data_IF_314205522120
#
_entry.id   IF_314205522120
#
_cell.length_a   1.000
_cell.length_b   1.000
_cell.length_c   1.000
_cell.angle_alpha   90.00
_cell.angle_beta   90.00
_cell.angle_gamma   90.00
#
_symmetry.space_group_name_H-M   'P 1'
#
loop_
_entity.id
_entity.type
_entity.pdbx_description
1 polymer ?
#
# COMPACT_ATOMS: atom_id res chain seq x y z
N UNK A 1 27.56 -47.55 -10.89
CA UNK A 1 26.21 -46.85 -10.46
C UNK A 1 25.40 -46.15 -11.66
N UNK A 2 24.10 -46.39 -11.69
CA UNK A 2 23.36 -46.22 -12.63
C UNK A 2 22.87 -44.71 -12.15
N UNK A 3 23.18 -43.60 -13.04
CA UNK A 3 22.82 -42.28 -12.84
C UNK A 3 21.67 -42.28 -13.43
N UNK A 4 20.46 -42.23 -12.65
CA UNK A 4 18.63 -41.94 -12.41
C UNK A 4 18.26 -41.25 -13.89
N UNK A 5 17.22 -41.59 -14.37
CA UNK A 5 16.57 -41.41 -15.58
C UNK A 5 16.09 -40.15 -15.21
N UNK A 6 16.28 -38.86 -15.99
CA UNK A 6 15.69 -37.84 -16.17
C UNK A 6 14.32 -38.13 -16.46
N UNK A 7 13.29 -38.08 -15.92
CA UNK A 7 11.58 -38.27 -15.83
C UNK A 7 11.15 -37.07 -17.10
N UNK A 8 11.42 -36.47 -18.24
CA UNK A 8 11.23 -35.88 -19.48
C UNK A 8 9.72 -36.26 -18.72
N UNK A 9 8.63 -35.01 -18.38
CA UNK A 9 7.51 -34.77 -18.68
C UNK A 9 6.93 -34.70 -19.67
N UNK A 10 6.17 -35.23 -20.59
CA UNK A 10 5.60 -35.55 -21.90
C UNK A 10 5.31 -33.94 -22.19
N UNK A 11 5.41 -33.63 -23.97
CA UNK A 11 5.06 -32.42 -24.80
C UNK A 11 3.38 -31.69 -24.78
N UNK A 12 3.25 -32.56 -23.66
CA UNK A 12 1.14 -32.70 -23.99
C UNK A 12 0.83 -31.91 -22.25
N UNK A 13 0.70 -30.16 -22.69
CA UNK A 13 0.50 -29.40 -21.06
C UNK A 13 -1.45 -30.50 -20.67
N UNK A 14 -2.11 -30.71 -21.15
CA UNK A 14 -3.54 -31.51 -21.40
C UNK A 14 -3.39 -32.89 -20.08
N UNK A 15 -2.18 -33.57 -20.90
CA UNK A 15 -2.17 -34.73 -19.80
C UNK A 15 -1.67 -34.75 -18.60
N UNK A 16 -0.64 -33.80 -18.57
CA UNK A 16 -0.16 -33.22 -17.94
C UNK A 16 -1.29 -33.04 -16.56
N UNK A 17 -2.06 -32.05 -17.17
CA UNK A 17 -3.57 -30.97 -16.43
C UNK A 17 -4.32 -32.30 -15.71
N UNK A 18 -4.79 -32.76 -16.49
CA UNK A 18 -5.67 -34.48 -16.64
C UNK A 18 -5.05 -35.23 -15.27
N UNK A 19 -3.44 -35.45 -15.20
CA UNK A 19 -3.03 -36.30 -14.41
C UNK A 19 -3.09 -35.40 -13.13
N UNK A 20 -3.03 -34.27 -13.10
CA UNK A 20 -2.34 -33.32 -12.13
C UNK A 20 -4.32 -33.11 -10.95
N UNK A 21 -5.10 -33.48 -12.07
CA UNK A 21 -6.75 -33.21 -11.37
C UNK A 21 -6.74 -34.92 -10.64
N UNK A 22 -6.20 -35.74 -10.91
CA UNK A 22 -6.27 -36.98 -10.63
C UNK A 22 -5.48 -37.33 -9.46
N UNK A 23 -4.73 -36.77 -9.36
CA UNK A 23 -3.37 -37.24 -8.39
C UNK A 23 -3.21 -36.22 -7.18
N UNK A 24 -3.22 -35.03 -7.61
CA UNK A 24 -2.71 -33.74 -7.40
C UNK A 24 -1.38 -33.47 -6.71
N UNK A 25 -0.42 -34.13 -7.22
CA UNK A 25 0.60 -33.92 -7.50
C UNK A 25 1.60 -32.65 -7.59
N UNK A 26 2.15 -32.28 -6.52
CA UNK A 26 2.63 -31.07 -6.48
C UNK A 26 3.66 -30.70 -7.22
N UNK A 27 4.20 -31.43 -7.90
CA UNK A 27 5.49 -31.53 -8.85
C UNK A 27 4.81 -31.08 -10.31
N UNK A 28 3.32 -32.00 -10.49
CA UNK A 28 2.71 -31.65 -12.02
C UNK A 28 2.31 -29.92 -11.34
N UNK A 29 1.55 -29.37 -10.84
CA UNK A 29 1.09 -28.50 -10.27
C UNK A 29 2.33 -27.48 -10.75
N UNK A 30 3.76 -27.49 -10.33
CA UNK A 30 4.88 -26.65 -10.38
C UNK A 30 5.26 -26.48 -11.79
N UNK A 31 4.94 -27.36 -12.41
CA UNK A 31 5.38 -27.64 -14.07
C UNK A 31 4.37 -26.98 -14.06
N UNK A 32 2.90 -27.27 -14.27
CA UNK A 32 1.91 -26.73 -15.16
C UNK A 32 1.79 -24.89 -14.64
N UNK A 33 1.77 -24.70 -13.71
CA UNK A 33 2.40 -23.22 -13.02
C UNK A 33 3.42 -22.35 -14.10
N UNK A 34 4.57 -23.06 -14.03
CA UNK A 34 5.88 -22.52 -14.90
C UNK A 34 5.18 -22.98 -16.17
N UNK A 35 4.68 -23.26 -16.82
CA UNK A 35 4.36 -23.84 -18.65
C UNK A 35 3.52 -22.48 -18.82
N UNK A 36 2.59 -21.95 -17.69
CA UNK A 36 1.37 -21.37 -18.06
C UNK A 36 1.44 -19.84 -17.58
N UNK A 37 3.21 -19.56 -16.58
CA UNK A 37 3.15 -18.19 -16.55
C UNK A 37 3.27 -17.21 -17.45
N UNK A 38 3.79 -17.66 -18.83
CA UNK A 38 3.70 -16.48 -19.62
C UNK A 38 2.62 -15.93 -19.99
N UNK A 39 1.18 -16.44 -20.41
CA UNK A 39 0.35 -16.19 -20.22
C UNK A 39 -0.37 -15.69 -19.03
N UNK A 40 0.07 -15.44 -17.50
CA UNK A 40 -0.23 -14.64 -16.39
C UNK A 40 0.45 -13.82 -16.78
N UNK A 41 1.51 -13.40 -17.57
CA UNK A 41 2.26 -12.43 -17.22
C UNK A 41 1.78 -11.30 -18.90
N UNK A 42 1.25 -11.82 -19.71
CA UNK A 42 0.57 -11.11 -20.84
C UNK A 42 -0.96 -10.52 -20.10
N UNK A 43 -1.62 -11.53 -19.60
CA UNK A 43 -2.64 -10.89 -18.65
C UNK A 43 -2.50 -9.99 -17.67
N UNK A 44 -1.70 -9.95 -16.71
CA UNK A 44 -1.52 -9.04 -15.70
C UNK A 44 -1.11 -7.57 -16.34
N UNK A 45 0.17 -7.80 -17.68
CA UNK A 45 0.60 -6.43 -18.30
C UNK A 45 -0.27 -5.62 -19.13
N UNK A 46 -1.64 -6.79 -19.75
CA UNK A 46 -2.51 -5.89 -20.31
C UNK A 46 -3.35 -5.52 -19.34
N UNK A 47 -3.68 -5.78 -18.00
CA UNK A 47 -4.18 -5.31 -17.49
C UNK A 47 -3.78 -4.26 -16.37
N UNK A 48 -2.54 -4.18 -15.99
CA UNK A 48 -1.64 -2.86 -15.16
C UNK A 48 -1.68 -1.98 -16.53
N UNK A 49 -1.77 -1.78 -17.90
CA UNK A 49 -1.47 -0.35 -18.53
C UNK A 49 -1.69 0.61 -18.01
N UNK A 50 -2.78 0.64 -17.57
CA UNK A 50 -3.07 1.55 -16.58
C UNK A 50 -2.58 2.35 -15.22
N UNK A 51 -2.43 0.74 -14.76
CA UNK A 51 -1.60 0.91 -13.12
C UNK A 51 -0.80 0.34 -12.82
N UNK A 52 0.81 0.32 -13.56
CA UNK A 52 1.93 -0.05 -13.46
C UNK A 52 2.33 -0.35 -12.02
N UNK A 53 1.58 0.19 -11.20
CA UNK A 53 2.26 0.06 -9.99
C UNK A 53 1.37 -0.94 -9.28
N UNK A 54 0.59 -1.52 -10.24
CA UNK A 54 -0.27 -2.70 -9.24
C UNK A 54 0.13 -3.74 -10.15
N UNK A 55 0.91 -3.94 -11.35
CA UNK A 55 1.76 -4.73 -11.97
C UNK A 55 2.05 -6.24 -11.01
N UNK A 56 2.81 -6.66 -10.30
CA UNK A 56 3.13 -7.42 -9.64
C UNK A 56 2.17 -7.98 -8.47
N UNK A 57 1.12 -7.03 -8.17
CA UNK A 57 -0.06 -7.66 -7.19
C UNK A 57 -1.02 -8.34 -8.33
N UNK A 58 -1.38 -7.71 -9.74
CA UNK A 58 -1.67 -8.36 -11.02
C UNK A 58 -1.61 -9.69 -11.09
N UNK A 59 -0.04 -9.55 -11.44
CA UNK A 59 0.08 -10.98 -11.95
C UNK A 59 0.50 -12.18 -10.63
N UNK A 60 0.45 -11.92 -9.43
CA UNK A 60 0.01 -12.69 -8.40
C UNK A 60 -1.47 -13.50 -8.19
N UNK A 61 -2.37 -12.42 -8.56
CA UNK A 61 -3.95 -12.13 -8.76
C UNK A 61 -3.84 -13.52 -9.68
N UNK A 62 -3.34 -13.09 -10.80
CA UNK A 62 -3.42 -14.20 -11.88
C UNK A 62 -2.87 -15.56 -11.58
N UNK A 63 -2.20 -15.72 -10.92
CA UNK A 63 -1.21 -16.93 -10.88
C UNK A 63 -1.92 -17.76 -9.93
N UNK A 64 -2.71 -16.78 -8.32
CA UNK A 64 -3.54 -17.55 -7.76
C UNK A 64 -4.63 -18.18 -8.83
N UNK A 65 -5.57 -17.57 -9.14
CA UNK A 65 -6.48 -17.59 -10.16
C UNK A 65 -6.47 -19.05 -11.33
N UNK A 66 -5.14 -19.16 -12.18
CA UNK A 66 -4.67 -20.08 -12.75
C UNK A 66 -4.12 -21.22 -12.41
N UNK A 67 -4.13 -21.04 -10.72
CA UNK A 67 -3.91 -22.80 -9.66
C UNK A 67 -5.41 -23.29 -9.44
N UNK A 68 -6.59 -22.35 -9.33
CA UNK A 68 -7.45 -22.49 -9.12
C UNK A 68 -8.20 -23.15 -10.18
N UNK A 69 -7.94 -22.63 -11.33
CA UNK A 69 -8.48 -22.93 -12.59
C UNK A 69 -8.17 -24.16 -13.47
N UNK A 70 -6.58 -24.32 -13.17
CA UNK A 70 -5.63 -25.80 -13.30
C UNK A 70 -7.15 -27.21 -12.69
N UNK A 71 -7.41 -27.07 -11.49
CA UNK A 71 -8.12 -28.08 -10.50
C UNK A 71 -9.89 -27.79 -11.17
N UNK A 72 -10.31 -26.62 -11.30
CA UNK A 72 -11.26 -26.91 -11.89
C UNK A 72 -12.15 -26.89 -13.69
N UNK A 73 -11.39 -27.09 -14.25
CA UNK A 73 -11.38 -27.27 -15.42
C UNK A 73 -11.97 -28.39 -15.90
N UNK A 74 -12.90 -28.42 -16.85
CA UNK A 74 -13.24 -29.02 -17.60
C UNK A 74 -13.39 -29.61 -19.03
N UNK A 75 -12.10 -30.72 -19.67
CA UNK A 75 -12.12 -30.81 -21.22
C UNK A 75 -13.25 -31.61 -21.85
N UNK A 76 -14.68 -32.12 -20.88
CA UNK A 76 -15.72 -32.08 -21.96
C UNK A 76 -16.46 -31.64 -21.88
N UNK A 77 -16.43 -30.17 -21.72
CA UNK A 77 -16.98 -29.08 -22.44
C UNK A 77 -16.68 -28.35 -23.72
N UNK A 78 -15.66 -29.14 -24.18
CA UNK A 78 -15.00 -28.98 -25.74
C UNK A 78 -14.14 -27.75 -26.19
N UNK A 79 -13.41 -27.19 -25.29
CA UNK A 79 -12.65 -25.68 -25.31
C UNK A 79 -11.66 -26.02 -24.45
N UNK A 80 -10.70 -25.32 -25.14
CA UNK A 80 -9.36 -26.00 -24.94
C UNK A 80 -9.27 -24.79 -23.35
N UNK A 81 -7.85 -25.28 -22.48
CA UNK A 81 -7.92 -24.28 -21.63
C UNK A 81 -7.47 -23.24 -21.57
N UNK A 82 -6.51 -22.69 -22.37
CA UNK A 82 -6.11 -21.47 -22.72
C UNK A 82 -6.90 -20.27 -22.81
N UNK A 83 -8.00 -20.25 -23.70
CA UNK A 83 -8.75 -19.66 -23.89
C UNK A 83 -9.50 -19.50 -22.65
N UNK A 84 -10.11 -20.29 -22.03
CA UNK A 84 -11.38 -20.48 -20.96
C UNK A 84 -9.85 -19.71 -19.53
N UNK A 85 -8.74 -20.22 -19.09
CA UNK A 85 -7.45 -19.38 -18.40
C UNK A 85 -7.89 -18.11 -18.99
N UNK A 86 -7.56 -17.13 -19.89
CA UNK A 86 -7.05 -16.43 -19.71
C UNK A 86 -8.64 -15.43 -19.65
N UNK A 87 -10.14 -15.65 -20.33
CA UNK A 87 -11.03 -15.00 -19.67
C UNK A 87 -11.30 -14.95 -18.24
N UNK A 88 -11.02 -16.22 -17.48
CA UNK A 88 -11.36 -16.07 -16.46
C UNK A 88 -10.02 -15.39 -15.59
N UNK A 89 -9.08 -15.31 -15.42
CA UNK A 89 -7.95 -14.83 -14.83
C UNK A 89 -8.06 -13.24 -15.10
N UNK A 90 -8.47 -12.48 -16.57
CA UNK A 90 -9.10 -11.25 -16.63
C UNK A 90 -9.84 -11.02 -15.46
N UNK A 91 -11.03 -11.59 -15.05
CA UNK A 91 -12.03 -11.39 -14.76
C UNK A 91 -11.25 -11.32 -13.15
N UNK A 92 -10.89 -12.07 -13.00
CA UNK A 92 -9.82 -12.01 -10.92
C UNK A 92 -9.09 -11.04 -11.40
N UNK A 93 -8.43 -10.58 -11.97
CA UNK A 93 -7.81 -9.36 -12.23
C UNK A 93 -8.41 -8.13 -11.86
N UNK A 94 -9.71 -8.02 -12.35
CA UNK A 94 -10.71 -6.64 -12.82
C UNK A 94 -11.42 -6.94 -11.40
N UNK A 95 -11.95 -7.97 -10.89
CA UNK A 95 -12.62 -7.41 -9.81
C UNK A 95 -11.44 -7.45 -8.72
N UNK A 96 -10.04 -7.75 -8.49
CA UNK A 96 -8.87 -6.69 -7.95
C UNK A 96 -8.58 -5.48 -7.96
N UNK A 97 -8.59 -5.35 -9.10
CA UNK A 97 -9.17 -3.57 -9.12
C UNK A 97 -10.14 -3.27 -8.90
N UNK A 98 -10.93 -3.52 -9.34
CA UNK A 98 -12.37 -2.86 -8.60
C UNK A 98 -12.32 -2.47 -6.57
N UNK A 99 -11.80 -3.44 -6.36
CA UNK A 99 -11.94 -3.82 -4.86
C UNK A 99 -11.04 -2.90 -4.06
N UNK A 100 -9.62 -3.23 -5.35
CA UNK A 100 -8.39 -2.80 -3.87
C UNK A 100 -7.53 -1.33 -4.86
N UNK A 101 -8.06 -1.20 -6.14
CA UNK A 101 -7.38 0.10 -6.29
C UNK A 101 -7.29 1.00 -5.71
N UNK A 102 -8.63 1.15 -4.79
CA UNK A 102 -8.76 2.41 -4.31
C UNK A 102 -7.84 2.89 -2.90
N UNK A 103 -6.48 3.61 -3.28
CA UNK A 103 -5.76 3.48 -1.99
C UNK A 103 -6.61 4.43 -0.93
N UNK A 104 -7.57 5.27 -1.61
CA UNK A 104 -8.50 5.65 -0.55
C UNK A 104 -9.89 5.08 -0.17
N UNK A 105 -10.39 4.67 0.80
CA UNK A 105 -11.29 3.96 0.67
C UNK A 105 -12.46 5.48 0.78
N UNK A 106 -13.69 5.33 -0.11
CA UNK A 106 -14.38 6.35 -0.48
C UNK A 106 -16.46 5.61 -0.09
N UNK A 107 -17.03 6.32 0.46
CA UNK A 107 -17.91 5.27 0.99
C UNK A 107 -18.76 4.64 -0.41
N UNK A 108 -19.17 3.73 -0.26
CA UNK A 108 -20.36 2.90 -1.35
C UNK A 108 -21.03 3.26 -2.66
N UNK A 109 -21.67 4.55 -2.40
CA UNK A 109 -22.32 5.42 -3.02
C UNK A 109 -21.76 6.10 -4.22
N UNK A 110 -20.46 6.50 -3.16
CA UNK A 110 -19.63 7.46 -4.29
C UNK A 110 -19.38 7.12 -5.08
N UNK A 111 -18.19 5.23 -4.97
CA UNK A 111 -18.23 4.56 -5.86
C UNK A 111 -19.18 4.29 -6.91
N UNK A 112 -19.87 3.64 -6.92
CA UNK A 112 -21.15 3.15 -7.45
C UNK A 112 -21.46 4.44 -8.51
N UNK A 113 -21.77 5.88 -7.98
CA UNK A 113 -21.96 7.26 -9.13
C UNK A 113 -20.78 7.31 -9.81
N UNK A 114 -19.76 7.19 -9.21
CA UNK A 114 -18.76 7.83 -9.55
C UNK A 114 -18.66 7.19 -11.70
N UNK A 115 -19.17 5.61 -11.65
CA UNK A 115 -19.75 5.39 -13.30
C UNK A 115 -20.53 6.08 -13.61
N UNK A 116 -21.43 6.35 -12.53
CA UNK A 116 -22.72 6.85 -13.51
C UNK A 116 -22.70 8.48 -14.01
N UNK A 117 -21.79 9.14 -13.23
CA UNK A 117 -21.32 10.59 -13.50
C UNK A 117 -20.45 10.39 -14.43
N UNK A 118 -19.62 9.60 -14.99
CA UNK A 118 -18.47 9.56 -15.88
C UNK A 118 -19.39 9.02 -17.29
N UNK A 119 -20.43 8.42 -17.20
CA UNK A 119 -21.61 8.30 -18.51
C UNK A 119 -21.57 9.39 -18.91
N UNK A 120 -22.36 9.93 -17.64
CA UNK A 120 -23.07 11.54 -17.73
C UNK A 120 -22.00 12.11 -18.67
N UNK A 121 -21.00 12.60 -18.30
CA UNK A 121 -20.21 13.64 -19.07
C UNK A 121 -19.62 12.86 -19.90
N UNK A 122 -19.51 11.38 -20.31
CA UNK A 122 -18.91 11.21 -21.68
C UNK A 122 -20.78 11.63 -22.99
N UNK A 123 -21.57 11.08 -22.24
CA UNK A 123 -22.74 12.21 -23.20
C UNK A 123 -23.00 13.52 -23.32
N UNK A 124 -22.69 13.93 -21.97
CA UNK A 124 -22.92 15.92 -22.27
C UNK A 124 -21.97 15.83 -23.05
N UNK A 125 -20.60 15.49 -22.96
CA UNK A 125 -19.33 15.84 -24.01
C UNK A 125 -19.44 15.84 -25.61
N UNK A 126 -20.49 14.33 -25.86
CA UNK A 126 -21.18 14.12 -26.85
C UNK A 126 -22.02 15.30 -27.70
N UNK A 127 -22.72 15.83 -26.41
CA UNK A 127 -24.30 16.54 -26.97
C UNK A 127 -23.58 17.58 -27.02
N UNK A 128 -23.30 18.37 -26.06
CA UNK A 128 -22.69 19.35 -26.19
C UNK A 128 -21.31 20.01 -26.87
N UNK A 129 -20.63 19.25 -27.61
CA UNK A 129 -19.00 19.40 -27.57
C UNK A 129 -18.15 20.04 -27.30
N UNK A 130 -18.04 20.23 -26.13
CA UNK A 130 -17.83 20.60 -25.11
C UNK A 130 -17.39 19.83 -23.77
N UNK A 131 -16.51 19.82 -22.88
CA UNK A 131 -16.86 19.44 -21.26
C UNK A 131 -18.07 20.29 -20.79
N UNK A 132 -18.76 19.60 -20.21
CA UNK A 132 -19.96 19.91 -19.31
C UNK A 132 -19.68 20.74 -17.96
N UNK A 133 -20.22 21.26 -17.53
CA UNK A 133 -19.85 22.40 -16.20
C UNK A 133 -20.64 21.03 -15.30
N UNK A 134 -20.45 21.54 -12.98
CA UNK A 134 -21.59 20.37 -12.56
C UNK A 134 -22.39 20.67 -12.81
N UNK A 135 -22.92 22.00 -13.11
CA UNK A 135 -24.72 22.34 -12.56
C UNK A 135 -25.23 21.22 -13.80
N UNK A 136 -24.72 21.18 -15.29
CA UNK A 136 -25.39 20.58 -16.10
C UNK A 136 -24.93 19.10 -16.40
N UNK A 137 -24.20 18.56 -15.34
CA UNK A 137 -23.66 16.90 -14.79
C UNK A 137 -24.81 16.61 -13.60
N UNK A 138 -25.12 17.68 -12.71
CA UNK A 138 -26.06 17.59 -11.89
C UNK A 138 -27.59 17.41 -12.26
N UNK A 139 -27.85 18.17 -13.69
CA UNK A 139 -28.75 18.51 -14.01
C UNK A 139 -29.51 17.30 -14.48
N UNK A 140 -28.59 16.47 -15.56
CA UNK A 140 -28.83 15.77 -16.29
C UNK A 140 -28.54 14.16 -15.16
N UNK A 141 -28.56 14.30 -13.89
CA UNK A 141 -28.11 13.20 -13.09
C UNK A 141 -29.33 13.18 -11.96
N UNK A 142 -30.52 14.25 -12.43
CA UNK A 142 -30.92 14.90 -10.72
C UNK A 142 -30.41 14.73 -9.76
N UNK A 143 -29.22 15.17 -9.37
CA UNK A 143 -28.84 14.82 -8.09
C UNK A 143 -28.38 16.35 -7.65
N UNK A 144 -27.89 16.72 -6.77
CA UNK A 144 -26.96 17.83 -6.40
C UNK A 144 -25.98 18.47 -6.91
N UNK A 145 -25.53 19.61 -6.93
CA UNK A 145 -24.24 20.07 -7.04
C UNK A 145 -23.25 19.80 -6.35
N UNK A 146 -23.22 19.43 -4.96
CA UNK A 146 -22.87 19.68 -3.78
C UNK A 146 -22.18 17.99 -4.26
N UNK A 147 -23.45 17.29 -3.95
CA UNK A 147 -23.21 15.48 -4.32
C UNK A 147 -22.31 15.42 -5.53
N UNK A 148 -22.51 16.03 -6.43
CA UNK A 148 -21.61 15.63 -7.64
C UNK A 148 -20.39 16.34 -7.64
N UNK A 149 -20.16 17.31 -6.46
CA UNK A 149 -18.56 17.76 -6.93
C UNK A 149 -18.18 16.98 -5.64
N UNK A 150 -18.91 16.08 -4.65
CA UNK A 150 -18.08 15.49 -4.05
C UNK A 150 -17.85 13.87 -4.37
N UNK A 151 -18.60 13.58 -5.43
CA UNK A 151 -18.54 12.19 -6.31
C UNK A 151 -17.26 12.74 -7.30
N UNK A 152 -17.09 13.65 -7.88
CA UNK A 152 -15.95 14.41 -8.82
C UNK A 152 -14.48 14.41 -7.83
N UNK A 153 -14.67 14.55 -6.75
CA UNK A 153 -13.53 14.57 -5.67
C UNK A 153 -12.69 13.57 -5.34
N UNK A 154 -14.21 12.73 -4.99
CA UNK A 154 -14.07 11.14 -4.82
C UNK A 154 -13.61 10.54 -5.81
N UNK A 155 -13.53 10.55 -6.81
CA UNK A 155 -13.17 9.98 -8.35
C UNK A 155 -11.22 10.74 -8.47
N UNK A 156 -11.07 11.79 -7.93
CA UNK A 156 -9.94 12.10 -7.95
C UNK A 156 -8.97 11.87 -6.79
N UNK A 157 -9.92 11.04 -6.03
CA UNK A 157 -9.23 10.57 -4.66
C UNK A 157 -8.43 8.89 -5.30
N UNK A 158 -9.19 8.66 -6.17
CA UNK A 158 -8.29 7.17 -7.22
C UNK A 158 -7.18 7.25 -7.34
N UNK A 159 -7.07 8.12 -7.83
CA UNK A 159 -5.65 8.55 -8.53
C UNK A 159 -4.47 9.37 -7.14
N UNK A 160 -3.09 8.97 -6.62
CA UNK A 160 -2.43 9.85 -5.93
C UNK A 160 -1.25 9.85 -7.22
N UNK A 161 -0.32 11.05 -6.75
CA UNK A 161 0.61 11.29 -6.99
C UNK A 161 1.59 10.58 -6.03
N UNK A 162 2.89 10.08 -6.63
CA UNK A 162 4.33 9.83 -5.53
C UNK A 162 4.71 10.88 -4.77
N UNK A 163 5.14 11.25 -4.29
CA UNK A 163 5.60 11.93 -3.37
C UNK A 163 7.79 11.59 -4.05
N UNK A 164 7.81 10.86 -4.88
CA UNK A 164 9.14 10.03 -5.15
C UNK A 164 8.56 10.78 -6.45
N UNK A 165 7.83 11.67 -7.46
CA UNK A 165 7.69 11.59 -8.76
C UNK A 165 8.65 12.81 -8.85
N UNK A 166 9.62 12.77 -9.60
CA UNK A 166 10.33 13.99 -9.74
C UNK A 166 9.94 15.53 -10.16
N UNK A 167 10.34 16.30 -10.15
CA UNK A 167 9.95 17.57 -10.99
C UNK A 167 10.57 17.39 -12.25
N UNK A 168 9.61 18.66 -13.38
CA UNK A 168 10.01 18.55 -14.22
C UNK A 168 11.26 19.90 -14.49
N UNK A 169 11.94 20.19 -13.57
CA UNK A 169 13.12 21.09 -13.56
C UNK A 169 14.40 20.07 -13.93
N UNK A 170 14.86 20.37 -15.24
CA UNK A 170 16.11 20.08 -15.79
C UNK A 170 17.60 20.50 -14.72
N UNK A 171 17.73 21.48 -14.12
CA UNK A 171 18.70 21.88 -13.24
C UNK A 171 18.58 21.25 -12.24
N UNK A 172 17.87 21.23 -11.49
CA UNK A 172 17.82 20.03 -10.24
C UNK A 172 16.68 19.55 -9.89
N UNK A 173 16.52 18.08 -9.65
CA UNK A 173 15.52 17.03 -10.20
C UNK A 173 14.83 16.61 -8.79
N UNK A 174 13.93 17.89 -7.99
CA UNK A 174 13.62 17.46 -6.39
C UNK A 174 12.48 16.41 -6.60
N UNK A 175 12.54 15.78 -5.86
CA UNK A 175 11.31 15.21 -5.71
C UNK A 175 9.92 15.94 -5.31
N UNK A 176 8.96 15.57 -5.76
CA UNK A 176 7.48 16.21 -5.07
C UNK A 176 7.51 16.36 -3.48
N UNK A 177 8.15 15.22 -3.24
CA UNK A 177 8.06 15.50 -1.45
C UNK A 177 8.53 16.50 -0.82
N UNK A 178 10.07 16.61 -1.58
CA UNK A 178 11.01 17.58 -0.88
C UNK A 178 10.40 19.11 -1.00
N UNK A 179 9.51 19.39 -1.97
CA UNK A 179 8.83 20.55 -2.01
C UNK A 179 7.37 20.64 -0.67
N UNK A 180 7.16 19.85 -0.15
CA UNK A 180 6.25 19.48 0.96
C UNK A 180 7.03 20.24 2.10
N UNK A 181 7.19 21.34 2.67
CA UNK A 181 7.32 22.18 3.77
C UNK A 181 6.85 21.46 5.17
N UNK A 182 7.44 21.07 5.79
CA UNK A 182 7.20 20.74 7.20
C UNK A 182 7.04 21.99 7.65
N UNK A 183 5.30 22.27 8.66
CA UNK A 183 5.79 23.15 9.77
C UNK A 183 6.62 22.86 10.96
N UNK A 184 7.50 22.47 10.81
CA UNK A 184 8.90 22.42 11.87
C UNK A 184 9.83 23.26 11.28
N UNK A 185 10.04 24.13 12.46
CA UNK A 185 10.90 25.24 12.20
C UNK A 185 12.08 24.63 12.81
N UNK A 186 13.44 23.87 12.21
CA UNK A 186 14.53 23.10 12.02
C UNK A 186 15.08 24.26 13.05
N UNK A 187 15.15 25.39 12.91
CA UNK A 187 16.35 26.26 14.25
C UNK A 187 15.55 26.24 15.24
N UNK A 188 14.44 26.34 15.75
CA UNK A 188 13.63 26.42 16.99
C UNK A 188 13.94 24.99 17.52
N UNK A 189 13.84 23.73 16.67
CA UNK A 189 13.82 22.64 17.12
C UNK A 189 15.77 22.40 17.52
N UNK A 190 16.65 23.22 16.62
CA UNK A 190 17.91 23.21 17.57
C UNK A 190 18.20 24.01 18.61
N UNK A 191 18.10 25.26 18.83
CA UNK A 191 17.43 26.03 19.68
C UNK A 191 17.07 25.26 21.21
N UNK A 192 15.90 24.57 20.96
CA UNK A 192 15.11 23.46 22.36
C UNK A 192 16.29 22.73 22.47
N UNK A 193 16.84 22.09 21.48
CA UNK A 193 17.93 21.00 21.86
C UNK A 193 19.53 21.60 22.18
N UNK A 194 19.89 22.69 22.44
CA UNK A 194 20.74 23.47 23.20
C UNK A 194 20.44 23.77 24.09
N UNK A 195 19.10 24.09 24.97
CA UNK A 195 18.48 24.41 25.98
C UNK A 195 18.70 23.27 26.65
N UNK A 196 17.94 21.62 26.00
CA UNK A 196 18.11 20.96 26.75
C UNK A 196 19.29 20.39 27.50
N UNK A 197 20.23 20.67 26.61
CA UNK A 197 21.86 20.31 26.38
C UNK A 197 22.17 20.74 27.88
N UNK A 198 22.32 22.07 27.67
CA UNK A 198 22.47 23.00 28.93
C UNK A 198 21.56 22.68 30.29
N UNK A 199 20.51 22.40 30.09
CA UNK A 199 20.08 22.11 31.59
C UNK A 199 20.30 20.56 31.78
N UNK A 200 20.48 19.79 30.94
CA UNK A 200 21.03 18.22 31.77
C UNK A 200 22.44 18.64 31.89
N UNK A 201 23.31 19.28 31.72
CA UNK A 201 24.12 19.71 32.39
C UNK A 201 24.38 20.25 33.71
N UNK A 202 23.38 20.43 34.25
CA UNK A 202 23.07 20.75 35.49
C UNK A 202 22.24 20.30 36.55
N UNK A 203 21.88 18.90 36.06
CA UNK A 203 22.08 17.40 36.62
C UNK A 203 22.38 17.26 37.72
N UNK A 204 22.40 16.50 38.79
CA UNK A 204 23.60 15.65 39.36
C UNK A 204 23.33 14.39 38.51
N UNK A 205 24.72 13.70 38.59
CA UNK A 205 25.04 12.81 37.58
C UNK A 205 23.89 11.86 37.96
N UNK A 206 23.55 11.26 39.14
CA UNK A 206 22.35 10.29 39.27
C UNK A 206 21.18 10.84 38.81
N UNK A 207 20.42 11.60 38.71
CA UNK A 207 19.31 12.14 37.73
C UNK A 207 19.93 12.37 36.69
N UNK A 208 20.87 12.74 35.74
CA UNK A 208 21.19 11.87 34.25
C UNK A 208 21.31 10.80 34.32
N UNK A 209 21.97 10.16 34.77
CA UNK A 209 21.84 8.39 34.59
C UNK A 209 20.24 7.90 34.65
N UNK A 210 19.71 8.00 35.81
CA UNK A 210 17.76 8.04 35.58
C UNK A 210 17.24 8.07 34.06
N UNK A 211 16.93 9.37 34.38
CA UNK A 211 17.17 10.25 32.51
C UNK A 211 17.31 9.07 31.47
N UNK A 212 18.38 9.07 31.46
CA UNK A 212 19.52 8.22 29.57
C UNK A 212 18.89 6.55 30.29
N UNK A 213 18.72 6.24 31.24
CA UNK A 213 17.92 4.93 31.21
C UNK A 213 16.37 4.66 30.90
N UNK A 214 16.02 6.04 31.34
CA UNK A 214 14.55 5.85 31.02
C UNK A 214 14.05 6.20 29.67
N UNK A 215 14.84 7.51 28.91
CA UNK A 215 14.22 7.87 27.34
C UNK A 215 15.39 7.61 26.48
N UNK A 216 16.65 7.09 26.49
CA UNK A 216 17.42 6.71 25.71
C UNK A 216 17.68 5.36 25.22
N UNK A 217 17.70 4.67 26.83
CA UNK A 217 17.70 2.93 26.83
C UNK A 217 16.25 2.58 26.80
N UNK A 218 15.82 3.18 27.01
CA UNK A 218 13.64 3.03 27.52
C UNK A 218 13.21 2.26 28.27
N UNK A 219 15.05 1.49 29.50
CA UNK A 219 13.59 0.63 30.83
C UNK A 219 12.82 1.10 31.69
N UNK A 220 12.00 0.23 32.43
CA UNK A 220 11.17 0.69 32.83
C UNK A 220 11.73 1.06 34.67
N UNK A 221 10.97 1.89 35.20
CA UNK A 221 11.47 2.23 36.66
C UNK A 221 11.95 1.19 37.23
N UNK A 222 11.31 -0.04 37.45
CA UNK A 222 11.44 -1.51 38.09
C UNK A 222 12.76 -1.86 37.47
N UNK A 223 12.98 -1.90 35.89
CA UNK A 223 14.09 -2.59 35.70
C UNK A 223 15.18 -1.46 36.49
N UNK A 224 15.32 -0.29 36.22
CA UNK A 224 16.52 0.37 36.88
C UNK A 224 16.52 0.35 38.05
N UNK A 225 15.59 0.44 38.86
CA UNK A 225 15.45 0.20 40.30
C UNK A 225 16.32 -1.45 40.89
N UNK A 226 15.68 -2.57 40.01
CA UNK A 226 16.88 -3.56 39.98
C UNK A 226 18.42 -3.44 39.72
N UNK A 227 18.08 -3.23 39.15
CA UNK A 227 19.83 -2.71 38.43
C UNK A 227 21.03 -1.95 39.33
N UNK A 228 20.51 -1.09 39.61
CA UNK A 228 20.95 0.36 40.72
C UNK A 228 20.94 -0.52 42.32
N UNK A 229 20.05 -1.21 42.39
CA UNK A 229 19.98 -2.00 43.97
C UNK A 229 19.30 -1.27 44.56
N UNK A 230 18.13 -0.08 44.36
CA UNK A 230 17.10 0.75 45.16
C UNK A 230 15.99 0.05 45.15
N UNK A 231 14.72 1.03 45.81
CA UNK A 231 13.13 0.82 45.31
C UNK A 231 12.77 1.53 44.26
N UNK A 232 11.72 1.18 43.40
CA UNK A 232 11.49 1.76 42.34
C UNK A 232 11.04 3.17 42.63
N UNK A 233 10.14 3.28 44.15
CA UNK A 233 9.45 4.45 44.35
C UNK A 233 10.76 5.73 44.38
N UNK A 234 11.94 5.04 44.87
CA UNK A 234 13.11 5.91 44.75
C UNK A 234 13.65 6.30 43.11
N UNK A 235 13.27 5.68 42.31
CA UNK A 235 13.61 6.16 40.45
C UNK A 235 12.46 7.14 40.26
N UNK A 236 11.35 6.97 41.00
CA UNK A 236 10.35 7.74 40.81
C UNK A 236 10.31 9.03 41.30
N UNK A 237 10.98 9.17 42.21
CA UNK A 237 11.70 10.23 43.12
C UNK A 237 12.32 11.24 42.23
N UNK A 238 13.44 10.16 41.88
CA UNK A 238 14.87 11.08 41.12
C UNK A 238 14.83 11.29 40.22
N UNK A 239 13.52 10.60 39.16
CA UNK A 239 12.99 11.14 37.69
C UNK A 239 11.88 11.88 37.57
N UNK A 240 11.00 12.43 38.83
CA UNK A 240 10.55 13.56 38.82
C UNK A 240 11.28 14.93 39.00
N UNK A 241 12.34 14.64 40.07
CA UNK A 241 12.70 15.94 40.55
C UNK A 241 14.10 16.29 39.46
N UNK A 242 14.29 15.77 38.41
CA UNK A 242 15.55 15.42 37.79
C UNK A 242 14.33 16.12 36.22
N UNK A 243 13.08 15.99 35.94
CA UNK A 243 12.46 16.65 35.16
C UNK A 243 11.54 18.05 35.89
N UNK A 244 11.57 18.17 36.96
CA UNK A 244 10.84 19.31 37.70
C UNK A 244 12.37 20.87 37.56
N UNK A 245 13.38 20.20 37.52
CA UNK A 245 14.23 20.92 37.84
C UNK A 245 14.48 21.36 35.71
N UNK A 246 14.33 20.28 35.19
CA UNK A 246 14.82 20.67 33.78
C UNK A 246 13.65 21.90 33.24
N UNK A 247 12.17 21.64 33.91
CA UNK A 247 11.23 22.35 33.80
C UNK A 247 11.38 23.92 33.98
N UNK A 248 12.29 24.15 34.77
CA UNK A 248 12.40 25.30 35.40
C UNK A 248 13.62 25.82 34.70
N UNK A 249 14.52 24.98 34.37
CA UNK A 249 15.37 25.57 33.35
C UNK A 249 15.44 25.75 31.88
N UNK A 250 14.49 25.18 31.33
CA UNK A 250 13.98 25.59 30.16
C UNK A 250 12.91 26.04 30.25
N UNK A 251 13.02 27.37 29.47
CA UNK A 251 11.42 28.71 29.28
C UNK A 251 10.97 27.30 28.24
N UNK A 252 9.37 27.04 28.31
CA UNK A 252 8.47 26.52 27.00
C UNK A 252 8.60 27.12 26.30
N UNK A 253 8.14 26.44 24.89
CA UNK A 253 8.47 26.98 23.40
C UNK A 253 7.51 28.39 23.49
N UNK A 254 7.29 29.54 22.78
CA UNK A 254 6.68 30.31 22.57
C UNK A 254 5.33 29.35 21.65
#
# INVERSE_FOLDING_TARGET
>A
MSLSSSERLPDDAMAILLEYQRTECAKKAEWLIKHYEPMVKVAANKMSRNRPDLAEDLFQIGQLALFRLLTQFDPGLGMPFEPYAMKSMIGHMKNYLRDKSWYIQVPRRIKEMSLVVQHAIDELTSKLERSPNIEEIAGHLDIGVEETTEILAGRELYHYTSLDTPTTDDDNPAMLGDLIGAPSDDFANVESRLDLQEALEKLHPEESKVLRLVFVTGLSQRAIADELGVSQMSISRIQKRALDKLRKLIKPPE
#
